data_IF_904603001718
#
_entry.id   IF_904603001718
#
_cell.length_a   1.000
_cell.length_b   1.000
_cell.length_c   1.000
_cell.angle_alpha   90.00
_cell.angle_beta   90.00
_cell.angle_gamma   90.00
#
_symmetry.space_group_name_H-M   'P 1'
#
loop_
_entity.id
_entity.type
_entity.pdbx_description
1 polymer ?
#
# COMPACT_ATOMS: atom_id res chain seq x y z
N UNK A 1 6.56 0.55 24.64
CA UNK A 1 7.84 1.02 23.93
C UNK A 1 8.22 -0.40 23.10
N UNK A 2 7.98 0.01 21.94
CA UNK A 2 8.02 -0.75 20.64
C UNK A 2 9.57 -0.86 20.25
N UNK A 3 10.06 -2.28 20.74
CA UNK A 3 11.66 -2.46 20.48
C UNK A 3 11.30 -3.23 18.87
N UNK A 4 12.04 -2.28 17.87
CA UNK A 4 12.55 -2.68 16.81
C UNK A 4 13.43 -3.43 16.97
N UNK A 5 13.32 -5.06 16.35
CA UNK A 5 14.58 -5.80 16.35
C UNK A 5 15.37 -5.76 15.28
N UNK A 6 16.43 -6.39 15.23
CA UNK A 6 17.77 -6.31 14.70
C UNK A 6 17.39 -6.93 13.23
N UNK A 7 16.85 -7.69 12.55
CA UNK A 7 15.79 -8.00 11.89
C UNK A 7 14.93 -7.18 11.34
N UNK A 8 14.00 -6.86 11.75
CA UNK A 8 13.16 -5.56 11.55
C UNK A 8 13.86 -4.34 11.09
N UNK A 9 15.20 -4.24 11.49
CA UNK A 9 15.83 -2.98 10.72
C UNK A 9 16.70 -3.53 9.26
N UNK A 10 17.04 -4.69 9.60
CA UNK A 10 17.57 -5.34 8.21
C UNK A 10 16.65 -5.21 7.00
N UNK A 11 15.25 -5.65 7.51
CA UNK A 11 14.47 -5.78 6.61
C UNK A 11 13.81 -4.21 5.55
N UNK A 12 13.96 -3.37 6.69
CA UNK A 12 14.00 -2.17 6.39
C UNK A 12 14.68 -1.72 5.27
N UNK A 13 16.11 -2.01 5.83
CA UNK A 13 17.40 -1.53 4.67
C UNK A 13 16.94 -2.16 3.62
N UNK A 14 16.47 -3.52 3.90
CA UNK A 14 16.32 -3.86 2.31
C UNK A 14 15.17 -3.74 1.48
N UNK A 15 13.66 -3.29 1.98
CA UNK A 15 13.07 -2.87 1.56
C UNK A 15 13.38 -1.19 0.71
N UNK A 16 14.24 -0.83 1.47
CA UNK A 16 14.80 0.42 1.49
C UNK A 16 15.49 0.44 0.05
N UNK A 17 16.37 -0.36 -0.17
CA UNK A 17 17.14 -0.30 -1.45
C UNK A 17 16.71 -0.87 -2.72
N UNK A 18 15.14 -1.26 -2.87
CA UNK A 18 15.11 -2.08 -3.52
C UNK A 18 13.70 -0.41 -3.73
N UNK A 19 13.65 0.19 -2.96
CA UNK A 19 12.09 1.40 -3.14
C UNK A 19 13.17 2.29 -4.14
N UNK A 20 11.86 3.25 -4.63
CA UNK A 20 11.88 3.97 -5.58
C UNK A 20 12.39 5.23 -5.01
N UNK A 21 13.56 5.62 -5.55
CA UNK A 21 14.30 7.05 -5.51
C UNK A 21 13.79 8.27 -5.68
N UNK A 22 13.29 9.16 -5.61
CA UNK A 22 12.91 10.74 -5.87
C UNK A 22 14.28 11.14 -5.97
N UNK A 23 14.01 12.04 -7.42
CA UNK A 23 15.35 12.61 -8.04
C UNK A 23 15.34 13.73 -8.07
N UNK A 24 13.56 14.05 -8.19
CA UNK A 24 13.24 15.67 -8.06
C UNK A 24 11.97 15.88 -7.69
N UNK A 25 11.61 16.93 -6.98
CA UNK A 25 9.94 17.54 -5.90
C UNK A 25 10.00 18.86 -6.23
N UNK A 26 8.78 18.97 -6.10
CA UNK A 26 8.62 20.60 -6.44
C UNK A 26 6.83 20.95 -5.84
N UNK A 27 6.37 21.69 -5.41
CA UNK A 27 5.19 22.40 -5.46
C UNK A 27 4.68 23.70 -6.44
N UNK A 28 3.82 22.31 -6.90
CA UNK A 28 2.84 23.12 -8.07
C UNK A 28 1.76 24.12 -7.67
N UNK A 29 2.31 25.49 -7.81
CA UNK A 29 0.73 26.23 -6.91
C UNK A 29 -0.56 26.47 -7.45
N UNK A 30 -0.04 26.47 -9.04
CA UNK A 30 -1.02 26.48 -10.44
C UNK A 30 -2.14 24.75 -9.82
N UNK A 31 -1.39 24.22 -9.72
CA UNK A 31 -1.91 22.90 -9.42
C UNK A 31 -2.61 22.26 -8.28
N UNK A 32 -2.10 22.97 -7.49
CA UNK A 32 -2.14 22.67 -5.74
C UNK A 32 -1.50 20.93 -5.77
N UNK A 33 -0.33 20.85 -6.14
CA UNK A 33 0.17 19.80 -6.14
C UNK A 33 1.48 19.08 -5.77
N UNK A 34 1.87 17.87 -5.16
CA UNK A 34 3.41 17.93 -4.82
C UNK A 34 3.72 16.99 -6.24
N UNK A 35 4.59 17.73 -7.07
CA UNK A 35 4.94 16.64 -8.51
C UNK A 35 6.19 16.46 -8.26
N UNK A 36 6.57 14.62 -8.20
CA UNK A 36 7.89 13.97 -8.12
C UNK A 36 8.30 13.37 -9.34
N UNK A 37 9.45 13.37 -9.64
CA UNK A 37 9.93 12.55 -10.05
C UNK A 37 10.98 11.10 -9.88
N UNK A 38 10.90 9.98 -9.97
CA UNK A 38 11.79 9.00 -9.42
C UNK A 38 12.93 8.75 -10.15
N UNK A 39 13.69 8.03 -9.99
CA UNK A 39 14.91 7.74 -10.67
C UNK A 39 14.70 6.67 -11.77
N UNK A 40 13.36 5.94 -11.66
CA UNK A 40 13.13 4.68 -12.78
C UNK A 40 12.63 5.32 -13.89
N UNK A 41 11.93 7.09 -13.96
CA UNK A 41 11.50 7.60 -14.81
C UNK A 41 9.96 8.00 -14.56
N UNK A 42 9.37 6.91 -13.58
CA UNK A 42 8.16 7.37 -13.22
C UNK A 42 8.28 9.17 -12.46
N UNK A 43 6.84 9.73 -12.88
CA UNK A 43 6.62 11.15 -12.48
C UNK A 43 5.01 11.05 -11.94
N UNK A 44 4.76 11.68 -10.75
CA UNK A 44 3.60 11.47 -10.07
C UNK A 44 3.09 13.04 -9.25
N UNK A 45 2.01 13.05 -9.85
CA UNK A 45 1.51 14.69 -8.75
C UNK A 45 0.49 14.45 -8.07
N UNK A 46 0.93 14.68 -7.02
CA UNK A 46 -0.20 14.13 -5.70
C UNK A 46 -0.65 15.18 -5.24
N UNK A 47 -1.95 15.44 -5.30
CA UNK A 47 -2.89 16.84 -4.68
C UNK A 47 -1.99 16.95 -3.17
N UNK A 48 -2.03 18.25 -2.30
CA UNK A 48 -1.46 18.59 -1.28
C UNK A 48 -2.45 17.92 -0.01
N UNK A 49 -3.90 18.07 -0.70
CA UNK A 49 -5.18 18.26 0.00
C UNK A 49 -5.02 16.85 0.50
N UNK A 50 -4.65 15.63 -0.18
CA UNK A 50 -4.68 14.14 -0.02
C UNK A 50 -4.17 13.62 1.04
N UNK A 51 -2.73 14.61 1.29
CA UNK A 51 -1.48 14.33 2.21
C UNK A 51 -1.92 14.28 3.55
N UNK A 52 -2.26 13.55 4.70
CA UNK A 52 -2.85 13.49 6.23
C UNK A 52 -1.96 14.65 6.79
N UNK A 53 -0.51 14.14 6.68
CA UNK A 53 0.13 14.75 7.64
C UNK A 53 0.34 16.66 7.10
N UNK A 54 0.26 16.47 5.80
CA UNK A 54 -0.26 18.51 5.87
C UNK A 54 -1.55 18.60 6.37
N UNK A 55 -3.03 17.99 5.92
CA UNK A 55 -3.90 18.45 6.44
C UNK A 55 -4.10 17.93 8.26
N UNK A 56 -3.33 17.41 9.10
CA UNK A 56 -3.27 17.28 10.11
C UNK A 56 -2.43 18.77 11.60
N UNK A 57 -1.95 19.50 10.42
CA UNK A 57 -1.07 20.75 10.84
C UNK A 57 -1.96 21.43 11.35
N UNK A 58 -1.95 22.38 12.63
CA UNK A 58 -2.73 23.24 13.36
C UNK A 58 -3.55 23.96 12.43
N UNK A 59 -2.47 24.62 11.16
CA UNK A 59 -2.73 25.52 10.10
C UNK A 59 -2.38 25.45 9.07
N UNK A 60 -3.19 25.06 7.81
CA UNK A 60 -3.08 24.87 6.63
C UNK A 60 -1.65 25.67 6.16
N UNK A 61 -1.07 24.37 5.45
CA UNK A 61 0.15 25.05 5.29
C UNK A 61 0.52 26.30 3.63
N UNK A 62 1.13 27.63 4.04
CA UNK A 62 0.98 28.09 3.25
C UNK A 62 1.45 28.00 1.80
N UNK A 63 1.36 28.42 0.48
CA UNK A 63 2.02 28.05 -1.09
C UNK A 63 3.80 28.17 -0.66
N UNK A 64 3.76 29.57 -0.06
CA UNK A 64 5.16 29.48 0.57
C UNK A 64 5.98 28.56 1.04
N UNK A 65 5.53 28.02 2.37
CA UNK A 65 6.50 27.05 3.32
C UNK A 65 6.19 24.97 2.15
N UNK A 66 5.18 25.30 1.51
CA UNK A 66 4.71 23.92 0.54
C UNK A 66 6.12 24.35 -0.63
N UNK A 67 6.67 25.62 -1.14
CA UNK A 67 7.63 25.80 -2.16
C UNK A 67 8.99 25.21 -2.04
N UNK A 68 9.53 25.55 -0.77
CA UNK A 68 10.27 24.78 -0.13
C UNK A 68 10.53 23.60 -0.15
N UNK A 69 11.15 22.68 -0.85
CA UNK A 69 10.94 21.46 -0.61
C UNK A 69 12.28 20.54 -0.72
N UNK A 70 12.93 20.07 0.10
CA UNK A 70 14.06 19.58 -0.22
C UNK A 70 14.20 17.58 -0.09
N UNK A 71 14.78 17.05 -1.08
CA UNK A 71 14.65 15.83 -0.82
C UNK A 71 15.89 15.25 0.12
N UNK A 72 15.95 14.17 1.25
CA UNK A 72 16.50 13.41 2.18
C UNK A 72 16.71 12.18 2.27
N UNK A 73 17.43 12.14 2.97
CA UNK A 73 17.46 10.17 3.20
C UNK A 73 17.77 9.71 1.72
N UNK A 74 18.54 10.07 0.93
CA UNK A 74 18.80 9.89 -0.27
C UNK A 74 17.99 9.55 -1.41
N UNK A 75 16.55 10.18 -1.31
CA UNK A 75 15.42 10.40 -1.91
C UNK A 75 14.36 9.16 -1.81
N UNK A 76 14.49 8.88 -0.46
CA UNK A 76 13.26 8.26 0.62
C UNK A 76 12.61 9.22 0.95
N UNK A 77 12.98 10.41 0.91
CA UNK A 77 12.10 11.62 1.78
C UNK A 77 12.21 13.25 1.45
N UNK A 78 10.77 13.73 1.65
CA UNK A 78 10.41 15.34 1.33
C UNK A 78 10.57 15.95 2.21
N UNK A 79 11.58 16.76 2.63
CA UNK A 79 11.58 17.51 3.69
C UNK A 79 10.80 18.95 3.47
N UNK A 80 10.02 19.24 4.38
CA UNK A 80 9.78 20.51 4.29
C UNK A 80 10.09 21.58 4.89
N UNK A 81 11.30 22.31 5.51
CA UNK A 81 11.96 23.04 6.41
C UNK A 81 11.02 23.87 7.09
N UNK A 82 10.17 24.70 6.40
CA UNK A 82 9.32 25.43 6.72
C UNK A 82 8.40 25.06 7.88
N UNK A 83 7.93 23.54 7.28
CA UNK A 83 6.68 23.17 8.63
C UNK A 83 7.83 21.59 9.76
N UNK A 84 8.80 22.07 9.42
CA UNK A 84 9.83 20.60 9.78
C UNK A 84 8.94 19.49 9.66
N UNK A 85 8.49 19.31 8.50
CA UNK A 85 7.55 18.18 8.10
C UNK A 85 8.78 16.96 7.35
N UNK A 86 8.53 15.85 7.15
CA UNK A 86 9.01 14.97 6.44
C UNK A 86 7.77 13.99 6.06
N UNK A 87 8.07 13.82 4.90
CA UNK A 87 7.06 12.98 3.91
C UNK A 87 7.84 11.72 3.17
N UNK A 88 7.15 10.64 3.29
CA UNK A 88 7.86 9.54 2.61
C UNK A 88 7.53 9.67 1.26
N UNK A 89 8.55 9.94 0.64
CA UNK A 89 8.43 10.12 -1.04
C UNK A 89 7.41 8.88 -1.62
N UNK A 90 8.48 7.17 -1.36
CA UNK A 90 7.94 5.72 -2.29
C UNK A 90 6.50 5.96 -1.82
N UNK A 91 6.11 5.79 -0.53
CA UNK A 91 4.56 5.81 0.15
C UNK A 91 3.77 6.77 -1.05
N UNK A 92 3.54 7.68 -1.29
CA UNK A 92 3.04 8.56 -2.25
C UNK A 92 2.96 8.39 -3.54
N UNK A 93 4.35 7.72 -4.21
CA UNK A 93 4.04 6.64 -5.09
C UNK A 93 3.06 5.64 -5.12
N UNK A 94 3.08 4.62 -4.16
CA UNK A 94 2.25 3.72 -3.75
C UNK A 94 0.89 4.12 -3.14
N UNK A 95 0.80 5.29 -3.71
CA UNK A 95 -0.64 5.70 -3.28
C UNK A 95 -1.32 5.75 -1.62
N UNK A 96 0.00 5.72 -1.18
CA UNK A 96 -0.25 5.80 0.68
C UNK A 96 -0.56 7.02 0.87
N UNK A 97 -1.54 7.96 1.67
CA UNK A 97 -1.13 9.42 1.75
C UNK A 97 -1.64 9.49 3.19
N UNK A 98 -1.57 8.69 4.28
CA UNK A 98 -1.88 8.72 5.55
C UNK A 98 -2.29 7.31 6.06
N UNK A 99 -2.58 7.56 7.20
CA UNK A 99 -2.78 6.46 8.15
C UNK A 99 -4.36 5.37 7.38
N UNK A 100 -4.53 4.47 8.18
CA UNK A 100 -5.19 3.64 6.89
C UNK A 100 -6.81 4.20 7.82
N UNK A 101 -7.34 4.44 8.86
CA UNK A 101 -8.16 5.47 8.97
C UNK A 101 -8.56 7.07 7.92
N UNK A 102 -7.03 7.49 7.53
CA UNK A 102 -7.56 8.22 6.71
C UNK A 102 -7.89 8.27 5.44
N UNK A 103 -7.14 7.21 4.48
CA UNK A 103 -7.42 6.63 3.79
C UNK A 103 -8.73 6.36 3.31
N UNK A 104 -9.49 5.25 4.26
CA UNK A 104 -10.88 4.91 4.31
C UNK A 104 -11.56 6.02 4.53
N UNK A 105 -11.71 7.29 5.30
CA UNK A 105 -12.13 8.50 5.07
C UNK A 105 -12.08 8.67 3.84
N UNK A 106 -10.61 9.45 3.24
CA UNK A 106 -10.92 9.82 1.92
C UNK A 106 -11.79 8.76 0.72
N UNK A 107 -11.27 7.77 0.52
CA UNK A 107 -12.23 6.67 0.15
C UNK A 107 -13.68 6.85 -0.02
N UNK A 108 -14.30 6.93 1.40
CA UNK A 108 -15.69 7.29 2.04
C UNK A 108 -16.06 8.85 1.11
N UNK A 109 -15.22 10.00 1.15
CA UNK A 109 -15.88 10.92 0.82
C UNK A 109 -15.56 11.14 -0.76
N UNK A 110 -14.34 10.59 -1.46
CA UNK A 110 -14.53 10.61 -2.85
C UNK A 110 -15.36 9.37 -3.25
N UNK A 111 -15.82 8.43 -2.51
CA UNK A 111 -16.95 7.53 -2.90
C UNK A 111 -18.49 8.04 -2.99
N UNK A 112 -18.52 8.99 -2.33
CA UNK A 112 -19.91 9.49 -2.12
C UNK A 112 -20.68 10.52 -3.20
N UNK A 113 -19.89 10.48 -3.99
CA UNK A 113 -20.31 11.48 -5.30
C UNK A 113 -21.84 10.58 -6.03
N UNK A 114 -22.68 11.13 -5.40
CA UNK A 114 -23.75 10.16 -6.33
C UNK A 114 -24.60 10.90 -7.22
N UNK A 115 -23.89 10.55 -8.66
CA UNK A 115 -24.41 11.33 -9.64
C UNK A 115 -25.25 10.12 -9.86
N UNK A 116 -26.48 10.55 -11.26
CA UNK A 116 -27.86 9.43 -11.31
C UNK A 116 -26.97 8.51 -12.51
N UNK A 117 -25.75 8.87 -12.98
CA UNK A 117 -25.74 7.71 -13.94
C UNK A 117 -24.89 7.09 -13.18
N UNK A 118 -23.72 6.85 -12.30
CA UNK A 118 -23.16 5.90 -10.97
C UNK A 118 -24.40 5.50 -10.17
N UNK A 119 -25.24 5.74 -9.90
CA UNK A 119 -26.42 5.37 -9.20
C UNK A 119 -27.44 4.03 -10.69
N UNK A 120 -27.76 4.57 -11.85
CA UNK A 120 -27.89 3.88 -12.65
C UNK A 120 -27.32 2.55 -13.34
N UNK A 121 -26.06 3.05 -13.43
CA UNK A 121 -24.74 2.05 -13.12
C UNK A 121 -24.46 1.16 -12.12
N UNK A 122 -24.59 1.36 -10.60
CA UNK A 122 -24.47 0.75 -9.44
C UNK A 122 -26.02 -0.94 -9.57
N UNK A 123 -27.46 0.07 -9.81
CA UNK A 123 -28.38 -0.57 -10.12
C UNK A 123 -28.16 -1.62 -11.12
N UNK A 124 -27.84 -1.26 -12.15
CA UNK A 124 -27.16 -1.98 -13.79
C UNK A 124 -26.50 -3.29 -13.19
N UNK A 125 -24.99 -3.22 -12.45
CA UNK A 125 -24.27 -4.22 -11.60
C UNK A 125 -24.78 -4.88 -10.77
N UNK A 126 -25.53 -4.30 -9.72
CA UNK A 126 -26.40 -4.78 -8.87
C UNK A 126 -27.11 -5.83 -9.16
N UNK A 127 -27.98 -5.75 -10.39
CA UNK A 127 -28.61 -6.99 -11.18
C UNK A 127 -28.02 -7.98 -12.02
N UNK A 128 -26.88 -7.80 -12.08
CA UNK A 128 -25.87 -8.73 -12.72
C UNK A 128 -25.46 -9.78 -11.44
N UNK A 129 -25.81 -9.24 -10.37
CA UNK A 129 -25.18 -10.37 -8.81
C UNK A 129 -23.49 -9.80 -8.22
N UNK A 130 -23.82 -9.65 -6.61
CA UNK A 130 -22.86 -9.01 -5.79
C UNK A 130 -21.82 -10.20 -5.92
N UNK A 131 -21.06 -10.28 -4.84
CA UNK A 131 -19.83 -10.85 -4.18
C UNK A 131 -20.60 -12.39 -3.95
N UNK A 132 -20.11 -13.15 -4.47
CA UNK A 132 -20.60 -14.62 -4.06
C UNK A 132 -20.68 -14.67 -2.60
N UNK A 133 -21.71 -15.27 -1.83
CA UNK A 133 -21.59 -15.62 -0.59
C UNK A 133 -20.39 -17.06 -0.67
N UNK A 134 -19.33 -16.42 0.16
CA UNK A 134 -18.80 -17.38 0.79
C UNK A 134 -19.08 -18.80 1.43
N UNK A 135 -19.50 -19.91 0.58
CA UNK A 135 -19.95 -20.82 1.36
C UNK A 135 -19.00 -21.41 2.71
N UNK A 136 -19.93 -21.96 3.81
CA UNK A 136 -19.05 -22.64 4.82
C UNK A 136 -18.36 -23.77 3.82
N UNK A 137 -17.02 -24.38 4.16
CA UNK A 137 -16.32 -25.11 3.58
C UNK A 137 -17.19 -26.65 4.16
N UNK A 138 -17.65 -27.41 2.79
CA UNK A 138 -18.39 -28.53 2.96
C UNK A 138 -17.28 -29.67 3.90
N UNK A 139 -17.79 -29.81 5.16
CA UNK A 139 -17.04 -31.38 5.94
C UNK A 139 -17.49 -32.24 5.70
N UNK A 140 -17.56 -32.93 4.65
CA UNK A 140 -18.04 -34.12 4.26
C UNK A 140 -16.60 -34.71 2.93
N UNK A 141 -15.67 -35.11 4.01
CA UNK A 141 -14.39 -35.99 3.68
C UNK A 141 -13.46 -36.16 4.96
N UNK A 142 -14.22 -36.87 5.65
CA UNK A 142 -13.44 -37.57 6.98
C UNK A 142 -14.00 -38.93 6.73
N UNK A 143 -13.61 -39.71 5.69
CA UNK A 143 -13.66 -41.05 6.04
C UNK A 143 -12.65 -41.57 6.09
N UNK A 144 -12.05 -42.39 7.41
CA UNK A 144 -10.40 -43.27 7.17
C UNK A 144 -10.90 -43.83 6.12
N UNK A 145 -9.76 -44.03 5.49
CA UNK A 145 -9.24 -45.04 4.72
C UNK A 145 -8.69 -46.37 5.46
N UNK A 146 -9.81 -47.16 5.72
CA UNK A 146 -9.37 -48.59 6.42
C UNK A 146 -9.29 -49.32 5.07
N UNK A 147 -7.58 -49.55 4.79
CA UNK A 147 -7.07 -50.49 3.73
C UNK A 147 -6.89 -51.63 4.57
N UNK A 148 -6.94 -53.10 4.12
CA UNK A 148 -6.37 -54.01 4.54
C UNK A 148 -5.24 -54.63 4.39
N UNK A 149 -4.43 -54.79 5.61
CA UNK A 149 -3.45 -55.43 5.41
C UNK A 149 -2.95 -56.36 4.24
N UNK A 150 -2.33 -56.52 3.48
CA UNK A 150 -2.02 -57.60 2.24
C UNK A 150 -0.40 -58.18 3.15
N UNK A 151 -0.35 -59.90 3.37
CA UNK A 151 1.00 -60.32 3.94
C UNK A 151 1.22 -61.06 2.46
N UNK A 152 2.71 -60.81 2.31
CA UNK A 152 3.67 -61.68 1.79
C UNK A 152 4.47 -61.18 0.75
N UNK A 153 5.68 -61.17 0.53
CA UNK A 153 6.94 -61.00 -0.34
C UNK A 153 8.13 -60.40 0.11
N UNK A 154 8.98 -61.39 0.44
CA UNK A 154 10.37 -61.19 0.72
C UNK A 154 11.32 -60.69 -0.04
N UNK A 155 12.45 -59.79 0.48
CA UNK A 155 13.10 -59.27 -0.48
C UNK A 155 14.02 -60.03 -1.42
N UNK A 156 15.10 -59.85 -2.16
CA UNK A 156 16.32 -60.29 -2.73
C UNK A 156 16.76 -58.98 -2.27
N UNK A 157 18.30 -59.61 -1.80
CA UNK A 157 19.71 -58.66 -1.35
C UNK A 157 20.43 -58.35 -1.95
N UNK A 158 21.12 -57.29 -1.80
CA UNK A 158 22.05 -56.29 -2.40
C UNK A 158 23.45 -56.15 -1.64
N UNK A 159 24.28 -56.73 -1.48
CA UNK A 159 25.44 -56.87 -0.46
C UNK A 159 26.26 -55.53 -0.91
N UNK A 160 26.69 -54.99 0.33
CA UNK A 160 28.21 -53.64 0.54
C UNK A 160 29.19 -54.51 0.38
N UNK A 161 29.89 -53.86 -0.78
CA UNK A 161 31.69 -53.91 -1.15
C UNK A 161 31.53 -52.27 -1.35
#
# INVERSE_FOLDING_TARGET
MVSISKTQFAAAREAGAQSPVAVSARYSRVRARLEIEFANGVAIGVPVALIQELQSLERAPTAAQLTEVEIWGGGQSLYFPRLDLLLWAPGLLQGVFGTQEWMRELARAMGSSTSPAKAAAARANGRKGGRPRKQPADRSNDEPDDEPADPGGAPPGVQAA
#
